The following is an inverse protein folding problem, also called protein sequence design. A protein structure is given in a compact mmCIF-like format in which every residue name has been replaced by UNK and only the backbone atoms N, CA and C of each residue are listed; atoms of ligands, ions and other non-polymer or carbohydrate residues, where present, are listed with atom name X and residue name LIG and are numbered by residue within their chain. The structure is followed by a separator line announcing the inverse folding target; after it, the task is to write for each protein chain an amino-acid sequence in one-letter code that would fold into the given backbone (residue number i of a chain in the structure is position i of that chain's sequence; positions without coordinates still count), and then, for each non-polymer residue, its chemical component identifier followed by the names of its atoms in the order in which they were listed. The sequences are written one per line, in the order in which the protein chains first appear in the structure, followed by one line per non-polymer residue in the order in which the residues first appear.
data_IF_163553196087
#
_entry.id   IF_163553196087
#
_cell.length_a   1.000
_cell.length_b   1.000
_cell.length_c   1.000
_cell.angle_alpha   90.00
_cell.angle_beta   90.00
_cell.angle_gamma   90.00
#
_symmetry.space_group_name_H-M   'P 1'
#
loop_
_entity.id
_entity.type
_entity.pdbx_description
1 polymer ?
#
# COMPACT_ATOMS: atom_id res chain seq x y z
N UNK A 1 -3.00 -18.18 -6.30
CA UNK A 1 -2.68 -16.92 -4.85
C UNK A 1 -3.84 -15.70 -5.96
N UNK A 2 -4.59 -15.26 -4.97
CA UNK A 2 -5.52 -14.32 -5.85
C UNK A 2 -4.95 -13.36 -7.33
N UNK A 3 -5.17 -13.55 -8.20
CA UNK A 3 -5.47 -12.42 -8.94
C UNK A 3 -6.87 -11.56 -8.91
N UNK A 4 -6.64 -10.00 -8.14
CA UNK A 4 -7.21 -9.12 -7.90
C UNK A 4 -7.32 -8.10 -7.00
N UNK A 5 -6.59 -8.31 -6.33
CA UNK A 5 -6.27 -7.69 -4.70
C UNK A 5 -5.50 -6.26 -5.38
N UNK A 6 -5.67 -5.76 -6.50
CA UNK A 6 -5.64 -4.42 -7.20
C UNK A 6 -6.61 -3.52 -7.44
N UNK A 7 -6.49 -2.39 -7.23
CA UNK A 7 -7.80 -1.59 -7.71
C UNK A 7 -6.72 -0.01 -8.14
N UNK A 8 -7.60 0.93 -8.50
CA UNK A 8 -7.61 1.70 -9.09
C UNK A 8 -8.65 2.89 -8.86
N UNK A 9 -8.04 4.43 -8.52
CA UNK A 9 -8.78 5.81 -8.83
C UNK A 9 -8.65 6.82 -8.36
N UNK A 10 -9.69 7.95 -8.73
CA UNK A 10 -9.10 8.84 -8.08
C UNK A 10 -9.58 9.59 -6.74
N UNK A 11 -8.60 9.60 -6.06
CA UNK A 11 -8.64 10.62 -4.83
C UNK A 11 -8.79 11.89 -4.34
N UNK A 12 -9.19 12.30 -3.66
CA UNK A 12 -9.41 13.77 -2.96
C UNK A 12 -9.17 13.87 -1.62
N UNK A 13 -8.07 14.60 -1.28
CA UNK A 13 -8.19 14.89 0.02
C UNK A 13 -7.46 15.92 0.67
N UNK A 14 -6.60 16.16 1.60
CA UNK A 14 -5.74 17.24 2.32
C UNK A 14 -4.82 16.84 2.50
N UNK A 15 -3.18 16.99 1.75
CA UNK A 15 -2.18 17.07 1.45
C UNK A 15 -1.77 16.55 2.96
N UNK A 16 -1.11 15.70 3.67
CA UNK A 16 -0.96 15.36 4.84
C UNK A 16 0.21 16.46 5.95
N UNK A 17 0.98 16.62 4.53
CA UNK A 17 1.89 17.89 4.90
C UNK A 17 1.32 19.16 5.78
N UNK A 18 0.19 19.68 4.98
CA UNK A 18 -0.59 20.20 5.65
C UNK A 18 -1.00 20.46 7.13
N UNK A 19 -1.82 19.18 7.61
CA UNK A 19 -1.85 18.86 8.46
C UNK A 19 -0.53 19.43 9.42
N UNK A 20 0.59 18.49 9.06
CA UNK A 20 1.44 18.47 9.90
C UNK A 20 2.24 19.46 10.12
N UNK A 21 2.23 20.71 9.34
CA UNK A 21 2.79 22.10 9.13
C UNK A 21 1.55 22.69 10.23
N UNK A 22 0.70 22.90 10.82
CA UNK A 22 -0.43 23.05 11.60
C UNK A 22 0.07 22.57 12.93
N UNK A 23 0.16 21.36 12.90
CA UNK A 23 0.57 20.63 14.39
C UNK A 23 2.14 20.85 14.91
N UNK A 24 2.76 21.34 13.94
CA UNK A 24 4.32 21.73 14.10
C UNK A 24 5.05 20.32 13.94
N UNK A 25 6.24 20.12 12.91
CA UNK A 25 7.21 18.48 13.27
C UNK A 25 8.33 19.32 13.96
N UNK A 26 8.83 18.57 15.05
CA UNK A 26 9.47 19.45 15.75
C UNK A 26 11.32 18.51 15.04
N UNK A 27 12.21 19.07 15.15
CA UNK A 27 13.38 18.88 15.03
C UNK A 27 14.19 17.37 15.44
N UNK A 28 14.62 16.71 14.68
CA UNK A 28 14.82 14.82 15.51
C UNK A 28 13.22 13.95 15.11
N UNK A 29 12.34 14.86 14.56
CA UNK A 29 10.87 13.54 14.13
C UNK A 29 11.93 12.95 12.90
N UNK A 30 11.57 11.53 13.13
CA UNK A 30 11.41 10.40 12.26
C UNK A 30 10.75 9.93 11.63
N UNK A 31 9.29 9.32 12.14
CA UNK A 31 8.37 9.03 11.54
C UNK A 31 7.02 9.61 11.94
N UNK A 32 5.85 9.21 11.22
CA UNK A 32 4.48 9.92 11.43
C UNK A 32 3.87 8.50 11.37
N UNK A 33 3.20 8.27 12.76
CA UNK A 33 2.46 6.94 13.06
C UNK A 33 1.00 7.78 12.47
N UNK A 34 0.15 6.58 11.72
CA UNK A 34 -1.34 6.70 11.65
C UNK A 34 -1.87 5.46 11.86
N UNK A 35 -3.27 5.95 12.79
CA UNK A 35 -3.71 4.57 13.52
C UNK A 35 -5.15 4.57 12.86
N UNK A 36 -5.95 4.04 12.88
CA UNK A 36 -7.18 3.20 12.39
C UNK A 36 -8.29 3.18 13.83
N UNK A 37 -9.45 3.47 13.58
CA UNK A 37 -10.25 3.09 14.87
C UNK A 37 -10.75 1.43 14.54
N UNK A 38 -10.32 0.70 13.85
CA UNK A 38 -10.05 -0.57 13.53
C UNK A 38 -9.70 -1.33 14.43
N UNK A 39 -9.36 -2.73 15.00
CA UNK A 39 -8.55 -3.52 16.12
C UNK A 39 -9.34 -4.71 16.05
N UNK A 40 -8.09 -5.94 16.05
CA UNK A 40 -8.09 -7.20 15.99
C UNK A 40 -7.28 -7.67 17.03
N UNK A 41 -8.11 -8.53 17.74
CA UNK A 41 -7.09 -9.73 18.44
C UNK A 41 -5.86 -10.27 17.52
N UNK A 42 -4.65 -10.56 18.54
CA UNK A 42 -3.50 -11.26 17.94
C UNK A 42 -3.76 -12.51 18.82
N UNK A 43 -3.94 -13.80 18.04
CA UNK A 43 -3.58 -15.05 18.67
C UNK A 43 -1.78 -15.16 18.98
N UNK A 44 -0.92 -14.60 18.11
CA UNK A 44 0.66 -14.75 18.80
C UNK A 44 1.18 -13.97 19.57
N UNK A 45 0.39 -12.35 20.00
CA UNK A 45 0.43 -11.68 21.41
C UNK A 45 -0.55 -11.94 22.50
N UNK A 46 -2.05 -12.62 21.91
CA UNK A 46 -2.79 -12.61 23.09
C UNK A 46 -3.00 -11.21 23.57
N UNK A 47 -3.20 -10.40 22.37
CA UNK A 47 -3.26 -8.59 22.74
C UNK A 47 -4.22 -8.36 21.92
N UNK A 48 -4.94 -7.59 22.08
CA UNK A 48 -5.96 -6.41 21.37
C UNK A 48 -4.94 -6.05 20.31
N UNK A 49 -4.72 -5.42 19.53
CA UNK A 49 -4.36 -3.98 18.75
C UNK A 49 -5.38 -3.36 17.69
N UNK A 50 -5.01 -2.15 17.93
CA UNK A 50 -5.25 -0.82 16.84
C UNK A 50 -5.01 -1.38 15.53
N UNK A 51 -5.38 -1.01 14.24
CA UNK A 51 -4.51 -0.54 12.79
C UNK A 51 -3.97 0.36 12.82
N UNK A 52 -2.07 0.11 13.28
CA UNK A 52 -1.81 1.61 12.91
C UNK A 52 -0.34 1.25 12.00
N UNK A 53 0.44 1.97 10.90
CA UNK A 53 1.36 1.89 10.37
C UNK A 53 2.01 3.32 10.44
N UNK A 54 3.11 3.21 10.45
CA UNK A 54 4.01 4.60 10.21
C UNK A 54 4.68 4.79 8.81
N UNK A 55 5.44 5.70 8.76
CA UNK A 55 6.06 6.61 7.62
C UNK A 55 7.18 7.27 7.60
N UNK A 56 8.45 7.10 7.35
CA UNK A 56 9.07 8.49 7.42
C UNK A 56 8.56 9.72 7.03
N UNK A 57 8.66 10.72 7.27
CA UNK A 57 8.82 12.35 7.57
C UNK A 57 8.78 12.56 5.78
N UNK A 58 9.63 12.10 4.82
CA UNK A 58 10.00 12.64 3.93
C UNK A 58 8.45 12.07 2.81
N UNK A 59 8.19 10.87 3.54
CA UNK A 59 6.81 10.29 2.79
C UNK A 59 6.25 11.36 3.12
N UNK A 60 5.51 10.70 4.25
CA UNK A 60 4.52 11.75 4.97
C UNK A 60 4.15 13.07 4.60
N UNK A 61 5.27 13.92 4.23
CA UNK A 61 5.22 15.60 3.83
C UNK A 61 5.33 15.17 2.55
N UNK A 62 5.61 14.54 1.56
CA UNK A 62 5.60 14.35 -0.25
C UNK A 62 3.95 14.70 -0.30
N UNK A 63 4.13 15.75 -1.96
CA UNK A 63 2.70 16.09 -1.90
C UNK A 63 1.41 15.36 -2.29
N UNK A 64 1.78 14.34 -2.73
CA UNK A 64 0.91 13.30 -3.23
C UNK A 64 0.48 12.17 -1.57
N UNK A 65 0.86 12.41 -0.74
CA UNK A 65 0.61 11.81 0.21
C UNK A 65 -0.66 12.49 1.09
N UNK A 66 -1.85 11.53 0.89
CA UNK A 66 -2.82 12.67 1.43
C UNK A 66 -4.19 12.08 2.28
N UNK A 67 -4.60 13.08 3.34
CA UNK A 67 -5.84 12.42 3.94
C UNK A 67 -7.24 12.71 2.99
N UNK A 68 -7.80 11.48 2.10
CA UNK A 68 -8.43 11.75 1.94
C UNK A 68 -9.93 11.35 2.19
N UNK A 69 -10.86 12.27 1.84
CA UNK A 69 -12.24 12.32 1.83
C UNK A 69 -13.34 12.13 0.94
N UNK A 70 -12.64 11.78 -0.35
CA UNK A 70 -13.35 11.62 -1.85
C UNK A 70 -12.66 10.52 -2.35
N UNK A 71 -13.68 9.62 -3.05
CA UNK A 71 -13.12 8.74 -4.02
C UNK A 71 -13.87 8.13 -5.49
N UNK A 72 -13.45 8.84 -6.16
CA UNK A 72 -14.17 8.86 -7.92
C UNK A 72 -15.33 9.70 -7.52
N UNK A 73 -15.18 10.90 -7.19
CA UNK A 73 -15.84 12.43 -6.72
C UNK A 73 -17.18 11.86 -6.21
N UNK A 74 -17.14 11.18 -5.10
CA UNK A 74 -17.96 10.47 -4.14
C UNK A 74 -17.20 10.40 -2.68
N UNK A 75 -18.46 10.92 -1.57
CA UNK A 75 -17.97 10.13 -0.30
C UNK A 75 -17.14 8.99 -0.40
N UNK A 76 -16.15 8.64 0.35
CA UNK A 76 -15.48 7.31 0.50
C UNK A 76 -16.59 6.56 1.11
N UNK A 77 -17.03 5.29 0.33
CA UNK A 77 -17.54 4.40 0.97
C UNK A 77 -16.79 3.75 2.63
N UNK A 78 -18.07 3.37 3.55
CA UNK A 78 -17.37 3.21 4.78
C UNK A 78 -16.09 2.35 4.69
N UNK A 79 -16.86 1.31 4.18
CA UNK A 79 -15.90 -0.26 3.70
C UNK A 79 -14.42 0.09 3.28
N UNK A 80 -14.35 1.33 2.58
CA UNK A 80 -12.99 2.07 2.07
C UNK A 80 -12.61 3.32 3.24
N UNK A 81 -12.68 3.59 4.33
CA UNK A 81 -12.53 4.04 5.03
C UNK A 81 -13.13 5.38 5.56
N UNK A 82 -14.68 6.01 5.38
CA UNK A 82 -15.54 6.97 5.67
C UNK A 82 -15.03 6.83 7.40
N UNK A 83 -14.93 8.22 7.67
CA UNK A 83 -14.87 9.50 6.97
C UNK A 83 -13.54 10.16 6.14
N UNK A 84 -12.34 9.41 6.81
CA UNK A 84 -11.12 9.75 6.16
C UNK A 84 -10.07 8.76 6.32
N UNK A 85 -9.44 8.57 5.30
CA UNK A 85 -8.24 7.56 5.25
C UNK A 85 -6.54 7.95 5.14
N UNK A 86 -6.32 7.74 4.99
CA UNK A 86 -4.82 8.13 4.11
C UNK A 86 -4.35 7.57 3.07
N UNK A 87 -4.26 7.88 2.11
CA UNK A 87 -3.18 7.38 0.82
C UNK A 87 -1.95 7.76 0.62
N UNK A 88 -0.79 6.90 0.15
CA UNK A 88 0.00 7.10 0.29
C UNK A 88 0.36 6.23 -1.13
N UNK A 89 0.54 7.17 -1.99
CA UNK A 89 0.74 6.69 -3.54
C UNK A 89 2.26 5.70 -3.49
N UNK A 90 2.11 5.13 -4.59
CA UNK A 90 3.59 4.06 -4.97
C UNK A 90 3.80 3.19 -3.27
N UNK A 91 3.54 3.14 -2.30
CA UNK A 91 3.46 2.26 -1.19
C UNK A 91 2.27 0.63 -1.58
N UNK A 92 2.55 -0.40 -0.92
CA UNK A 92 1.32 -1.23 -1.10
C UNK A 92 0.41 -0.66 -0.03
N UNK A 93 -0.51 -0.86 -0.33
CA UNK A 93 -1.85 -0.81 0.51
C UNK A 93 -2.38 -0.64 2.15
N UNK A 94 -1.53 -1.48 2.19
CA UNK A 94 -1.44 -1.92 4.11
C UNK A 94 -0.85 -0.44 4.49
N UNK A 95 0.10 0.17 3.73
CA UNK A 95 0.03 1.46 4.35
C UNK A 95 -0.76 2.50 4.58
N UNK A 96 -1.77 2.56 3.68
CA UNK A 96 -2.53 3.35 3.26
C UNK A 96 -4.09 2.97 4.49
N UNK A 97 -3.79 3.46 6.23
CA UNK A 97 -4.41 3.35 6.84
C UNK A 97 -5.92 3.55 6.78
N UNK A 98 -6.97 2.96 7.23
CA UNK A 98 -8.48 3.43 6.92
C UNK A 98 -8.94 4.02 8.13
N UNK A 99 -10.12 4.64 8.26
CA UNK A 99 -10.81 4.99 9.51
C UNK A 99 -10.11 5.79 10.57
N UNK A 100 -9.00 6.62 9.73
CA UNK A 100 -8.00 7.53 10.93
C UNK A 100 -8.54 7.76 11.94
N UNK A 101 -8.27 7.27 13.39
CA UNK A 101 -8.48 7.92 14.37
C UNK A 101 -7.28 9.04 14.75
N UNK A 102 -6.03 8.70 14.45
CA UNK A 102 -4.99 9.33 15.41
C UNK A 102 -3.39 10.01 14.35
N UNK A 103 -3.43 11.07 14.17
CA UNK A 103 -2.01 11.04 13.50
C UNK A 103 -0.92 11.63 14.76
N UNK A 104 0.00 10.60 15.04
CA UNK A 104 1.67 11.18 15.83
C UNK A 104 2.73 11.07 15.20
N UNK A 105 3.16 12.19 15.37
CA UNK A 105 4.50 12.03 15.47
C UNK A 105 5.87 11.74 16.36
N UNK A 106 6.58 10.83 15.46
CA UNK A 106 7.36 10.41 16.68
C UNK A 106 9.11 10.67 16.17
N UNK A 107 10.01 10.22 17.49
CA UNK A 107 11.87 10.59 17.35
C UNK A 107 11.76 9.31 17.00
N UNK A 108 11.64 8.13 17.16
CA UNK A 108 11.87 6.71 17.02
C UNK A 108 11.16 5.63 16.12
N UNK A 109 11.73 5.12 15.83
CA UNK A 109 11.10 3.85 14.23
C UNK A 109 9.69 3.13 15.84
N UNK A 110 8.71 2.89 14.81
CA UNK A 110 7.99 2.66 15.08
C UNK A 110 7.82 1.10 15.04
N UNK A 111 7.10 0.61 16.76
CA UNK A 111 7.13 -0.96 17.05
C UNK A 111 6.10 -1.74 17.11
N UNK A 112 4.83 -1.20 15.92
CA UNK A 112 3.59 -1.34 16.48
C UNK A 112 3.78 -2.78 15.27
N UNK A 113 2.80 -4.41 15.54
CA UNK A 113 3.50 -5.21 15.26
C UNK A 113 2.79 -5.70 13.56
N UNK A 114 1.66 -4.79 13.28
CA UNK A 114 1.45 -4.39 11.73
C UNK A 114 2.63 -4.06 10.77
N UNK A 115 3.86 -3.44 11.28
CA UNK A 115 4.68 -2.44 11.18
C UNK A 115 6.24 -3.66 11.00
N UNK A 116 6.51 -4.02 12.39
CA UNK A 116 7.34 -5.06 12.43
C UNK A 116 7.62 -6.30 12.38
N UNK A 117 5.96 -7.29 12.50
CA UNK A 117 5.82 -8.89 12.41
C UNK A 117 5.25 -8.83 10.55
N UNK A 118 4.16 -8.58 10.64
CA UNK A 118 3.58 -9.10 9.47
C UNK A 118 3.74 -8.12 8.13
N UNK A 119 4.29 -7.32 7.68
CA UNK A 119 4.60 -6.67 6.70
C UNK A 119 5.92 -6.39 6.50
N UNK A 120 6.83 -7.48 6.77
CA UNK A 120 8.35 -7.41 6.82
C UNK A 120 8.68 -8.22 5.12
N UNK A 121 9.73 -7.57 4.50
CA UNK A 121 10.41 -8.29 4.27
C UNK A 121 11.66 -9.11 4.66
N UNK A 122 11.90 -10.17 4.62
CA UNK A 122 13.15 -10.71 5.51
C UNK A 122 14.01 -11.42 4.58
N UNK A 123 14.94 -10.81 4.03
CA UNK A 123 16.22 -11.20 2.94
C UNK A 123 16.59 -12.48 2.79
N UNK A 124 17.30 -12.80 4.05
CA UNK A 124 17.19 -13.64 5.14
C UNK A 124 16.59 -14.41 5.49
N UNK A 125 16.60 -15.42 5.59
CA UNK A 125 15.29 -16.50 6.36
C UNK A 125 15.98 -17.31 7.51
N UNK A 126 17.07 -17.01 7.92
CA UNK A 126 17.98 -17.57 8.85
C UNK A 126 17.85 -16.74 9.58
N UNK A 127 18.13 -15.12 8.99
CA UNK A 127 18.42 -14.41 10.16
C UNK A 127 17.74 -12.90 9.87
N UNK A 128 17.14 -12.76 11.16
CA UNK A 128 16.33 -11.10 10.97
C UNK A 128 17.46 -9.52 10.59
N UNK A 129 18.05 -9.89 10.97
CA UNK A 129 19.35 -8.68 10.83
C UNK A 129 18.91 -7.51 9.78
N UNK A 130 18.97 -8.08 8.93
CA UNK A 130 18.52 -7.18 7.08
C UNK A 130 16.87 -7.15 6.98
N UNK A 131 15.93 -7.38 8.02
CA UNK A 131 14.80 -7.14 7.33
C UNK A 131 14.19 -5.72 7.64
N UNK A 132 13.44 -5.40 6.52
CA UNK A 132 12.71 -4.20 6.58
C UNK A 132 11.42 -4.25 6.18
N UNK A 133 10.28 -3.11 6.71
CA UNK A 133 8.82 -3.38 6.11
C UNK A 133 8.72 -3.44 5.04
N UNK A 134 7.91 -3.60 4.35
CA UNK A 134 7.60 -3.63 2.89
C UNK A 134 6.56 -2.03 3.02
N UNK A 135 7.38 -1.50 1.55
CA UNK A 135 6.83 0.00 1.88
C UNK A 135 6.51 0.31 0.30
N UNK A 136 7.44 0.09 -0.82
CA UNK A 136 6.85 0.73 -2.30
C UNK A 136 7.04 -0.90 -2.90
N UNK A 137 5.32 -0.47 -3.89
CA UNK A 137 5.08 -1.78 -4.61
C UNK A 137 6.52 -2.06 -6.14
N UNK A 138 6.04 -3.54 -5.65
CA UNK A 138 7.37 -3.91 -6.80
C UNK A 138 6.79 -3.87 -7.67
N UNK A 139 7.79 -4.14 -9.15
CA UNK A 139 7.01 -4.15 -10.74
C UNK A 139 6.40 -5.42 -10.45
N UNK A 140 5.22 -5.03 -11.08
CA UNK A 140 4.15 -6.46 -11.09
C UNK A 140 3.38 -6.24 -12.52
N UNK A 141 2.90 -7.51 -13.14
CA UNK A 141 1.85 -7.21 -13.78
C UNK A 141 0.67 -8.41 -14.32
N UNK A 142 -0.58 -8.15 -14.88
CA UNK A 142 -1.62 -9.25 -14.74
C UNK A 142 -2.27 -9.45 -16.02
N UNK A 143 -2.28 -10.85 -16.70
CA UNK A 143 -2.80 -10.78 -17.88
C UNK A 143 -4.67 -10.55 -17.01
N UNK A 144 -5.83 -10.31 -17.83
CA UNK A 144 -7.08 -9.87 -17.38
C UNK A 144 -8.06 -10.50 -18.57
N UNK A 145 -7.45 -10.71 -19.53
CA UNK A 145 -8.07 -11.10 -20.72
C UNK A 145 -6.77 -12.29 -21.42
N UNK A 146 -6.78 -13.55 -21.77
CA UNK A 146 -7.74 -14.17 -21.51
C UNK A 146 -7.75 -14.52 -20.17
N UNK A 147 -9.14 -14.96 -19.20
CA UNK A 147 -8.70 -15.49 -18.18
C UNK A 147 -8.12 -16.93 -18.19
N UNK A 148 -7.80 -17.42 -16.97
CA UNK A 148 -7.24 -18.34 -16.40
C UNK A 148 -8.30 -19.93 -17.17
N UNK A 149 -7.58 -20.57 -17.73
CA UNK A 149 -8.42 -21.92 -18.49
C UNK A 149 -9.70 -21.19 -19.29
N UNK A 150 -9.43 -20.35 -20.10
CA UNK A 150 -10.32 -19.86 -20.79
C UNK A 150 -9.93 -20.83 -22.04
N UNK A 151 -10.99 -21.41 -22.56
CA UNK A 151 -11.39 -21.95 -23.92
C UNK A 151 -11.01 -20.97 -25.16
N UNK A 152 -10.12 -21.09 -26.10
CA UNK A 152 -9.96 -19.77 -27.29
C UNK A 152 -10.08 -21.07 -28.51
N UNK A 153 -11.12 -20.48 -29.29
CA UNK A 153 -11.26 -20.84 -30.84
C UNK A 153 -10.02 -20.42 -31.73
N UNK A 154 -9.96 -21.47 -32.38
CA UNK A 154 -8.96 -21.13 -33.44
C UNK A 154 -8.60 -19.55 -34.09
N UNK A 155 -7.49 -18.84 -33.92
CA UNK A 155 -7.69 -17.36 -34.46
C UNK A 155 -6.94 -16.35 -34.00
N UNK A 156 -7.21 -15.32 -34.25
CA UNK A 156 -6.50 -14.34 -33.27
C UNK A 156 -6.87 -13.61 -32.24
N UNK A 157 -6.38 -13.94 -31.16
CA UNK A 157 -6.90 -13.34 -30.05
C UNK A 157 -6.32 -12.05 -29.01
N UNK A 158 -6.75 -11.32 -28.50
CA UNK A 158 -6.37 -9.99 -27.76
C UNK A 158 -5.91 -10.31 -26.67
N UNK A 159 -5.19 -10.24 -26.08
CA UNK A 159 -4.69 -10.46 -24.81
C UNK A 159 -4.38 -8.91 -24.12
N UNK A 160 -5.48 -8.85 -23.02
CA UNK A 160 -5.14 -7.97 -22.31
C UNK A 160 -4.91 -8.06 -20.49
N UNK A 161 -3.82 -6.97 -20.05
CA UNK A 161 -3.15 -6.75 -18.78
C UNK A 161 -2.82 -5.38 -18.40
N UNK A 162 -2.37 -5.77 -17.44
CA UNK A 162 -1.90 -4.08 -16.92
C UNK A 162 -0.75 -4.30 -15.89
N UNK A 163 0.07 -3.49 -16.04
CA UNK A 163 1.71 -3.67 -15.42
C UNK A 163 1.77 -2.57 -14.56
N UNK A 164 2.00 -2.44 -13.60
CA UNK A 164 2.30 -1.54 -12.66
C UNK A 164 3.33 -1.69 -12.12
N UNK A 165 3.58 -0.44 -11.08
CA UNK A 165 5.18 -0.46 -10.31
C UNK A 165 4.79 1.10 -9.32
N UNK A 166 5.62 0.37 -7.99
CA UNK A 166 5.60 1.65 -7.15
C UNK A 166 6.62 2.85 -7.71
N UNK A 167 7.76 2.32 -8.42
CA UNK A 167 9.07 3.33 -8.66
C UNK A 167 8.91 3.64 -10.12
N UNK A 168 9.04 4.88 -10.73
CA UNK A 168 9.28 5.43 -11.71
C UNK A 168 8.51 5.06 -12.70
N UNK A 169 8.28 4.25 -14.00
CA UNK A 169 7.05 4.17 -14.64
C UNK A 169 7.88 2.75 -15.73
N UNK A 170 6.83 2.01 -15.82
CA UNK A 170 7.34 0.72 -16.74
C UNK A 170 7.39 0.97 -18.42
N UNK A 171 8.49 0.63 -18.80
CA UNK A 171 9.21 0.78 -20.08
C UNK A 171 9.04 -0.14 -21.11
N UNK A 172 8.71 -1.86 -20.28
CA UNK A 172 8.74 -2.63 -21.70
C UNK A 172 7.64 -3.47 -21.07
N UNK A 173 6.88 -4.47 -21.99
CA UNK A 173 5.64 -5.38 -21.47
C UNK A 173 6.60 -6.47 -22.59
N UNK A 174 6.59 -7.76 -21.95
CA UNK A 174 6.98 -9.00 -22.66
C UNK A 174 6.03 -10.00 -22.70
N UNK A 175 5.13 -10.38 -23.35
CA UNK A 175 4.46 -11.59 -23.55
C UNK A 175 4.53 -13.30 -23.97
N UNK A 176 4.93 -14.15 -23.60
CA UNK A 176 4.71 -15.10 -24.44
C UNK A 176 4.20 -16.15 -24.15
N UNK A 177 3.88 -16.72 -25.54
CA UNK A 177 2.45 -18.54 -25.51
C UNK A 177 3.14 -19.79 -25.07
N UNK A 178 4.32 -19.54 -24.81
CA UNK A 178 5.04 -21.02 -25.09
C UNK A 178 5.44 -20.99 -23.46
N UNK A 179 5.33 -20.56 -22.38
CA UNK A 179 6.01 -20.62 -21.28
C UNK A 179 7.50 -20.26 -20.73
N UNK A 180 7.48 -19.14 -21.63
CA UNK A 180 8.54 -18.39 -21.61
C UNK A 180 9.72 -19.18 -22.19
N UNK A 181 9.65 -20.22 -23.07
CA UNK A 181 11.53 -20.58 -23.64
C UNK A 181 11.86 -19.90 -24.60
N UNK A 182 11.35 -18.72 -25.23
CA UNK A 182 12.08 -17.76 -26.24
C UNK A 182 12.43 -16.62 -26.00
N UNK A 183 12.79 -16.62 -24.38
CA UNK A 183 13.44 -14.74 -23.98
C UNK A 183 14.54 -14.61 -24.13
#
# INVERSE_FOLDING_TARGET
MGKGAISQGYWKGVPLRTLLELSGIREGSKEIVVEGYDFGERTDLNEVFTYARSQPIEKAIHPDTIIAYEYNNQPIPFKHGYPLRLIVPQWYAMASVKWIKQISVIDSNFKGPFQTIDYVYYPDKENNKDAYPVTTINVNSTIQKPLDKETLNNGKHLIKGIPWTGKGFITKLEISIDGGLLG
#
